data_IF_767730792172
#
_entry.id   IF_767730792172
#
_cell.length_a   1.000
_cell.length_b   1.000
_cell.length_c   1.000
_cell.angle_alpha   90.00
_cell.angle_beta   90.00
_cell.angle_gamma   90.00
#
_symmetry.space_group_name_H-M   'P 1'
#
loop_
_entity.id
_entity.type
_entity.pdbx_description
1 polymer ?
#
# COMPACT_ATOMS: atom_id res chain seq x y z
N UNK A 1 -44.23 -40.22 -35.76
CA UNK A 1 -43.82 -39.20 -35.83
C UNK A 1 -43.88 -38.22 -34.97
N UNK A 2 -44.38 -38.21 -33.93
CA UNK A 2 -44.39 -37.03 -32.68
C UNK A 2 -43.89 -38.04 -31.58
N UNK A 3 -44.08 -39.22 -31.17
CA UNK A 3 -43.01 -40.48 -30.29
C UNK A 3 -41.45 -40.19 -30.65
N UNK A 4 -40.96 -40.22 -32.51
CA UNK A 4 -39.82 -40.27 -32.24
C UNK A 4 -38.91 -38.67 -32.22
N UNK A 5 -40.28 -37.19 -32.37
CA UNK A 5 -39.65 -36.21 -32.03
C UNK A 5 -39.40 -35.85 -30.38
N UNK A 6 -39.94 -36.31 -29.65
CA UNK A 6 -40.00 -36.74 -27.83
C UNK A 6 -38.86 -37.31 -27.11
N UNK A 7 -38.58 -38.17 -28.13
CA UNK A 7 -37.76 -39.28 -28.01
C UNK A 7 -36.10 -38.31 -28.43
N UNK A 8 -36.34 -37.54 -29.47
CA UNK A 8 -35.14 -36.78 -29.81
C UNK A 8 -34.64 -35.29 -29.34
N UNK A 9 -35.63 -35.21 -28.87
CA UNK A 9 -35.51 -33.53 -27.72
C UNK A 9 -35.18 -33.79 -26.47
N UNK A 10 -35.80 -35.23 -26.01
CA UNK A 10 -35.19 -36.00 -24.35
C UNK A 10 -34.04 -36.35 -24.64
N UNK A 11 -32.90 -36.65 -25.57
CA UNK A 11 -31.97 -37.14 -25.67
C UNK A 11 -30.75 -36.46 -26.33
N UNK A 12 -31.18 -34.77 -26.39
CA UNK A 12 -30.59 -34.15 -26.33
C UNK A 12 -30.20 -32.90 -25.15
N UNK A 13 -31.17 -32.89 -24.56
CA UNK A 13 -31.55 -32.18 -23.11
C UNK A 13 -30.77 -32.65 -22.26
N UNK A 14 -30.38 -34.00 -22.32
CA UNK A 14 -29.10 -34.52 -21.06
C UNK A 14 -28.16 -34.82 -21.53
N UNK A 15 -27.53 -34.10 -22.08
CA UNK A 15 -26.00 -33.81 -22.52
C UNK A 15 -25.73 -33.07 -20.02
N UNK A 16 -25.52 -33.83 -19.60
CA UNK A 16 -25.19 -32.88 -18.15
C UNK A 16 -24.26 -32.10 -18.63
N UNK A 17 -24.05 -31.37 -18.57
CA UNK A 17 -22.70 -30.33 -18.27
C UNK A 17 -22.04 -30.91 -17.90
N UNK A 18 -22.00 -31.46 -16.69
CA UNK A 18 -20.82 -32.40 -16.07
C UNK A 18 -20.10 -33.65 -17.03
N UNK A 19 -20.55 -33.97 -18.03
CA UNK A 19 -19.98 -34.57 -19.60
C UNK A 19 -19.28 -34.14 -20.42
N UNK A 20 -20.05 -33.15 -20.82
CA UNK A 20 -19.31 -31.66 -21.53
C UNK A 20 -18.25 -31.32 -21.19
N UNK A 21 -17.75 -31.08 -19.69
CA UNK A 21 -17.14 -30.58 -19.01
C UNK A 21 -15.74 -31.71 -19.09
N UNK A 22 -16.45 -32.91 -18.60
CA UNK A 22 -15.52 -34.32 -18.51
C UNK A 22 -14.87 -34.48 -20.01
N UNK A 23 -15.55 -34.23 -21.00
CA UNK A 23 -15.12 -34.68 -22.25
C UNK A 23 -13.92 -33.29 -22.96
N UNK A 24 -14.52 -32.41 -22.81
CA UNK A 24 -13.39 -30.91 -23.37
C UNK A 24 -12.23 -31.32 -21.85
N UNK A 25 -12.10 -31.25 -21.02
CA UNK A 25 -11.14 -32.01 -20.04
C UNK A 25 -9.97 -32.54 -20.65
N UNK A 26 -10.82 -33.93 -20.77
CA UNK A 26 -9.91 -35.06 -21.85
C UNK A 26 -9.35 -34.50 -22.87
N UNK A 27 -10.21 -33.95 -23.61
CA UNK A 27 -9.73 -34.12 -24.88
C UNK A 27 -8.63 -32.40 -25.00
N UNK A 28 -8.56 -31.80 -24.23
CA UNK A 28 -7.48 -30.78 -23.44
C UNK A 28 -5.91 -30.99 -23.16
N UNK A 29 -6.43 -32.51 -22.23
CA UNK A 29 -5.13 -33.09 -21.45
C UNK A 29 -4.56 -34.23 -22.96
N UNK A 30 -5.25 -34.52 -23.58
CA UNK A 30 -4.81 -35.41 -24.82
C UNK A 30 -4.09 -34.69 -25.67
N UNK A 31 -4.58 -33.57 -25.82
CA UNK A 31 -4.01 -32.00 -27.02
C UNK A 31 -2.65 -31.94 -25.74
N UNK A 32 -2.59 -31.58 -24.81
CA UNK A 32 -0.86 -31.20 -23.99
C UNK A 32 -0.32 -32.15 -24.25
N UNK A 33 -0.32 -33.73 -24.01
CA UNK A 33 0.88 -34.61 -23.87
C UNK A 33 0.71 -34.95 -25.26
N UNK A 34 0.06 -34.40 -26.52
CA UNK A 34 0.36 -34.50 -27.84
C UNK A 34 1.34 -33.29 -28.72
N UNK A 35 1.21 -32.12 -28.23
CA UNK A 35 1.61 -31.21 -28.80
C UNK A 35 2.81 -30.54 -27.82
N UNK A 36 3.45 -31.47 -26.83
CA UNK A 36 4.43 -31.40 -25.61
C UNK A 36 5.48 -29.56 -25.67
N UNK A 37 5.79 -29.09 -26.57
CA UNK A 37 6.30 -28.46 -26.92
C UNK A 37 5.44 -27.12 -27.05
N UNK A 38 4.63 -26.84 -27.42
CA UNK A 38 3.55 -25.99 -27.96
C UNK A 38 3.11 -25.95 -26.66
N UNK A 39 2.78 -26.75 -26.10
CA UNK A 39 1.50 -26.75 -24.85
C UNK A 39 2.46 -25.92 -23.43
N UNK A 40 4.02 -26.34 -23.41
CA UNK A 40 5.33 -26.14 -22.40
C UNK A 40 4.91 -24.55 -22.89
N UNK A 41 5.41 -24.11 -23.81
CA UNK A 41 5.83 -22.46 -24.16
C UNK A 41 4.38 -22.02 -23.91
N UNK A 42 3.43 -22.58 -23.69
CA UNK A 42 1.87 -21.63 -23.82
C UNK A 42 1.83 -21.97 -22.06
N UNK A 43 2.02 -22.74 -21.45
CA UNK A 43 1.70 -22.95 -19.97
C UNK A 43 2.68 -22.15 -19.49
N UNK A 44 4.16 -22.18 -19.86
CA UNK A 44 5.54 -21.38 -19.31
C UNK A 44 4.77 -19.82 -19.17
N UNK A 45 4.34 -19.24 -20.07
CA UNK A 45 3.93 -17.71 -21.13
C UNK A 45 3.36 -17.30 -20.07
N UNK A 46 1.97 -18.10 -19.30
CA UNK A 46 0.77 -18.26 -18.69
C UNK A 46 1.26 -18.00 -17.82
N UNK A 47 2.06 -19.02 -17.00
CA UNK A 47 2.71 -18.64 -15.61
C UNK A 47 3.73 -18.05 -15.19
N UNK A 48 4.36 -17.42 -16.00
CA UNK A 48 5.16 -16.33 -15.72
C UNK A 48 4.44 -15.20 -15.84
N UNK A 49 3.35 -14.78 -16.76
CA UNK A 49 2.77 -13.33 -16.89
C UNK A 49 1.69 -13.32 -15.61
N UNK A 50 1.19 -14.61 -15.12
CA UNK A 50 0.09 -14.59 -14.33
C UNK A 50 1.29 -14.25 -12.44
N UNK A 51 2.21 -15.09 -12.88
CA UNK A 51 3.68 -14.57 -11.64
C UNK A 51 3.73 -13.17 -11.76
N UNK A 52 3.98 -12.56 -12.39
CA UNK A 52 4.29 -10.74 -12.67
C UNK A 52 2.77 -9.76 -12.65
N UNK A 53 1.76 -10.58 -12.76
CA UNK A 53 0.49 -10.09 -12.16
C UNK A 53 0.27 -10.21 -10.94
N UNK A 54 0.87 -10.80 -10.08
CA UNK A 54 0.19 -11.25 -8.89
C UNK A 54 1.52 -10.70 -8.17
N UNK A 55 2.82 -10.36 -8.48
CA UNK A 55 3.34 -9.56 -7.75
C UNK A 55 3.36 -8.16 -7.92
N UNK A 56 2.82 -7.67 -9.02
CA UNK A 56 2.23 -6.16 -9.36
C UNK A 56 0.97 -5.77 -8.64
N UNK A 57 -0.24 -6.99 -7.78
CA UNK A 57 -1.11 -6.23 -7.29
C UNK A 57 -0.41 -7.01 -5.41
N UNK A 58 0.28 -7.63 -5.35
CA UNK A 58 0.74 -7.72 -4.12
C UNK A 58 1.49 -6.09 -3.87
N UNK A 59 2.74 -5.83 -4.56
CA UNK A 59 2.98 -5.03 -4.47
C UNK A 59 2.13 -3.43 -4.48
N UNK A 60 1.33 -3.10 -5.32
CA UNK A 60 0.17 -2.41 -5.40
C UNK A 60 -0.18 -2.01 -4.26
N UNK A 61 -1.15 -3.57 -3.10
CA UNK A 61 -1.60 -3.47 -2.12
C UNK A 61 -0.83 -3.36 -0.93
N UNK A 62 0.42 -3.24 -1.02
CA UNK A 62 1.28 -3.11 0.32
C UNK A 62 1.94 -1.66 0.27
N UNK A 63 1.54 -0.85 -0.75
CA UNK A 63 2.08 0.21 -1.22
C UNK A 63 0.83 1.04 -0.93
N UNK A 64 -0.62 0.94 -0.95
CA UNK A 64 -1.51 1.49 -0.68
C UNK A 64 -1.67 1.02 0.77
N UNK A 65 -1.49 0.42 1.55
CA UNK A 65 -1.80 0.17 2.49
C UNK A 65 -0.32 0.85 3.68
N UNK A 66 0.53 1.27 3.12
CA UNK A 66 1.59 1.29 3.65
C UNK A 66 1.13 2.29 4.81
N UNK A 67 0.34 3.37 4.96
CA UNK A 67 -0.07 4.49 6.45
C UNK A 67 -1.26 4.15 6.90
N UNK A 68 -2.08 3.10 6.74
CA UNK A 68 -2.99 3.02 6.97
C UNK A 68 -3.25 2.31 8.33
N UNK A 69 -2.22 2.44 8.93
CA UNK A 69 -2.52 1.77 10.37
C UNK A 69 -2.07 3.01 11.40
N UNK A 70 -2.72 4.74 11.18
CA UNK A 70 -2.82 5.41 11.89
C UNK A 70 -4.35 5.48 12.15
N UNK A 71 -4.68 5.62 13.56
CA UNK A 71 -5.86 5.88 13.88
C UNK A 71 -6.61 6.59 13.36
N UNK A 72 -6.18 8.05 13.26
CA UNK A 72 -6.63 9.26 12.22
C UNK A 72 -6.20 9.58 10.64
N UNK A 73 -5.77 8.57 10.01
CA UNK A 73 -4.99 8.62 8.57
C UNK A 73 -5.78 9.43 7.65
N UNK A 74 -7.15 9.30 8.15
CA UNK A 74 -8.54 10.14 6.92
C UNK A 74 -8.39 11.44 7.73
N UNK A 75 -7.48 12.27 8.41
CA UNK A 75 -8.16 13.33 9.48
C UNK A 75 -6.69 13.79 9.24
N UNK A 76 -5.37 13.19 8.74
CA UNK A 76 -4.21 13.76 8.55
C UNK A 76 -3.47 14.56 6.90
N UNK A 77 -3.45 15.72 7.19
CA UNK A 77 -3.27 16.26 5.90
C UNK A 77 -1.55 16.82 6.08
N UNK A 78 -0.89 16.61 4.61
CA UNK A 78 0.20 17.71 4.61
C UNK A 78 0.42 18.42 4.23
N UNK A 79 0.74 19.86 4.71
CA UNK A 79 0.79 21.10 4.15
C UNK A 79 2.17 20.97 2.68
N UNK A 80 1.71 21.43 1.68
CA UNK A 80 2.58 21.65 1.12
C UNK A 80 2.50 23.34 0.06
N UNK A 81 3.69 23.69 -0.22
CA UNK A 81 3.66 24.89 -1.05
C UNK A 81 3.82 24.81 -2.35
N UNK A 82 3.06 26.02 -3.02
CA UNK A 82 2.69 25.87 -4.36
C UNK A 82 3.75 26.80 -4.67
N UNK A 83 4.83 26.95 -5.26
CA UNK A 83 5.70 28.34 -5.91
C UNK A 83 5.69 28.24 -7.63
N UNK A 84 5.44 29.18 -7.85
CA UNK A 84 5.80 29.47 -9.19
C UNK A 84 7.01 30.56 -9.92
N UNK A 85 7.63 30.18 -10.46
CA UNK A 85 8.80 30.31 -10.62
C UNK A 85 9.09 30.48 -12.56
N UNK A 86 9.09 31.78 -12.50
CA UNK A 86 9.14 31.68 -14.60
C UNK A 86 8.41 30.92 -15.34
N UNK A 87 6.61 30.73 -14.94
CA UNK A 87 5.89 30.42 -15.17
C UNK A 87 5.62 28.89 -15.01
N UNK A 88 7.07 27.92 -14.05
CA UNK A 88 6.81 26.75 -14.01
C UNK A 88 6.20 26.70 -12.71
N UNK A 89 5.12 25.71 -11.89
CA UNK A 89 4.72 25.60 -11.08
C UNK A 89 5.61 24.37 -9.97
N UNK A 90 6.31 24.95 -9.00
CA UNK A 90 6.83 23.77 -8.46
C UNK A 90 6.17 23.37 -7.01
N UNK A 91 5.76 21.96 -6.55
CA UNK A 91 4.94 21.97 -5.19
C UNK A 91 6.31 21.42 -4.50
N UNK A 92 6.43 21.84 -3.21
CA UNK A 92 7.50 21.42 -2.57
C UNK A 92 6.89 21.09 -0.96
N UNK A 93 7.47 19.78 -0.32
CA UNK A 93 6.87 19.30 0.84
C UNK A 93 7.35 19.62 2.06
N UNK A 94 8.45 20.46 1.63
CA UNK A 94 8.96 21.60 2.76
C UNK A 94 8.21 22.77 2.99
N UNK A 95 7.54 23.37 4.08
CA UNK A 95 7.77 24.49 4.43
C UNK A 95 7.80 25.03 5.40
N UNK A 96 7.85 26.46 5.83
CA UNK A 96 8.47 27.11 6.48
C UNK A 96 8.09 26.75 7.91
N UNK A 97 9.12 26.90 9.33
CA UNK A 97 8.25 26.43 10.49
C UNK A 97 7.18 27.14 11.16
N UNK A 98 7.16 28.09 10.62
CA UNK A 98 5.79 28.69 11.40
C UNK A 98 4.44 28.57 10.60
N UNK A 99 4.13 28.11 9.62
CA UNK A 99 2.92 27.67 9.02
C UNK A 99 2.25 26.73 9.70
N UNK A 100 2.41 25.88 10.53
CA UNK A 100 2.13 24.66 11.27
C UNK A 100 1.14 25.49 12.69
N UNK A 101 1.95 26.46 13.41
CA UNK A 101 1.28 27.15 14.48
C UNK A 101 0.08 28.30 13.87
N UNK A 102 0.33 28.84 12.70
CA UNK A 102 -0.44 29.94 12.11
C UNK A 102 -1.65 29.33 11.35
N UNK A 103 -1.66 28.23 10.98
CA UNK A 103 -2.44 27.14 9.98
C UNK A 103 -3.84 27.25 11.29
N UNK A 104 -3.04 26.59 12.56
CA UNK A 104 -3.93 25.75 13.53
C UNK A 104 -4.65 27.09 13.86
N UNK A 105 -3.57 28.45 14.56
CA UNK A 105 -4.86 29.67 14.73
C UNK A 105 -5.47 30.30 14.30
N UNK A 106 -5.44 29.80 12.74
CA UNK A 106 -6.33 30.89 11.88
C UNK A 106 -7.16 30.30 11.19
N UNK A 107 -7.07 28.45 10.92
CA UNK A 107 -7.83 27.93 10.14
C UNK A 107 -9.35 27.41 10.66
N UNK A 108 -10.40 27.40 11.36
CA UNK A 108 -11.46 26.11 11.43
C UNK A 108 -11.08 24.58 11.18
N UNK A 109 -11.48 24.29 12.59
CA UNK A 109 -11.19 22.73 12.04
C UNK A 109 -9.74 21.91 12.06
N UNK A 110 -8.86 22.82 12.34
CA UNK A 110 -7.89 22.24 12.34
C UNK A 110 -7.08 22.13 14.10
N UNK A 111 -7.74 20.75 14.67
CA UNK A 111 -7.24 20.39 16.20
C UNK A 111 -5.88 19.97 16.44
N UNK A 112 -5.04 20.11 15.73
CA UNK A 112 -3.56 19.73 16.23
C UNK A 112 -2.61 20.16 15.03
N UNK A 113 -1.05 20.39 15.07
CA UNK A 113 -0.05 20.17 13.85
C UNK A 113 1.25 19.31 14.51
N UNK A 114 1.99 19.04 13.70
CA UNK A 114 3.00 18.33 13.96
C UNK A 114 4.13 19.28 12.94
N UNK A 115 5.27 19.54 13.32
CA UNK A 115 6.15 19.48 12.47
C UNK A 115 7.39 18.76 12.26
N UNK A 116 8.05 18.31 11.48
CA UNK A 116 8.60 17.56 11.13
C UNK A 116 9.91 17.66 10.45
N UNK A 117 11.81 17.88 11.09
CA UNK A 117 12.72 17.87 10.21
C UNK A 117 13.32 17.31 10.50
N UNK A 118 14.08 16.48 9.15
CA UNK A 118 15.02 15.30 9.67
C UNK A 118 16.65 16.15 9.65
N UNK A 119 17.34 15.38 10.80
CA UNK A 119 18.93 15.81 10.80
C UNK A 119 19.63 15.20 11.10
N UNK A 120 21.22 15.20 10.68
CA UNK A 120 22.19 14.40 11.31
C UNK A 120 23.03 15.28 12.74
N UNK A 121 22.94 14.24 13.38
CA UNK A 121 23.63 15.04 14.72
C UNK A 121 24.79 13.82 15.22
N UNK A 122 25.39 14.42 16.09
CA UNK A 122 26.41 13.16 16.37
C UNK A 122 25.93 12.95 17.74
N UNK A 123 25.85 11.90 18.24
CA UNK A 123 24.97 11.54 19.69
C UNK A 123 26.67 10.87 20.41
N UNK A 124 26.85 11.49 21.56
CA UNK A 124 28.45 10.91 22.38
C UNK A 124 27.22 9.76 23.74
N UNK A 125 27.70 8.70 24.03
CA UNK A 125 27.44 8.05 24.47
C UNK A 125 28.88 7.58 25.01
N UNK A 126 29.03 7.51 26.46
CA UNK A 126 30.13 7.79 27.49
C UNK A 126 31.23 8.62 25.99
N UNK A 127 32.83 8.16 25.88
CA UNK A 127 33.85 8.38 25.04
C UNK A 127 33.39 8.17 23.42
N UNK A 128 32.40 7.16 23.43
CA UNK A 128 31.90 6.86 21.51
C UNK A 128 31.19 7.90 21.28
N UNK A 129 31.32 8.60 19.98
CA UNK A 129 30.40 9.50 19.21
C UNK A 129 30.22 9.11 17.82
N UNK A 130 28.64 8.60 17.86
CA UNK A 130 28.36 7.93 16.37
C UNK A 130 27.66 8.83 16.18
N UNK A 131 26.98 9.26 14.46
CA UNK A 131 25.85 9.95 13.71
C UNK A 131 25.32 9.55 13.36
N UNK A 132 23.98 10.20 14.02
CA UNK A 132 22.79 9.17 13.40
C UNK A 132 21.29 10.24 13.00
N UNK A 133 20.70 9.98 11.91
CA UNK A 133 20.08 10.58 11.24
C UNK A 133 19.03 10.70 12.30
N UNK A 134 18.25 12.47 12.57
CA UNK A 134 17.35 12.40 13.43
C UNK A 134 16.10 12.80 13.40
N UNK A 135 15.03 12.61 13.45
CA UNK A 135 13.89 13.55 13.50
C UNK A 135 13.49 14.38 14.55
N UNK A 136 13.60 15.40 13.73
CA UNK A 136 12.94 16.59 15.24
C UNK A 136 11.71 16.53 15.04
N UNK A 137 10.91 16.33 16.15
CA UNK A 137 9.18 16.55 15.81
C UNK A 137 8.98 17.73 17.18
N UNK A 138 7.36 17.72 16.90
CA UNK A 138 6.94 18.60 18.16
C UNK A 138 6.25 17.52 18.83
N UNK A 139 5.70 17.87 20.37
CA UNK A 139 5.23 16.64 21.51
C UNK A 139 3.52 16.16 20.95
N UNK A 140 3.23 16.89 19.90
CA UNK A 140 2.24 16.02 19.60
C UNK A 140 2.07 14.83 18.41
N UNK A 141 3.57 14.67 18.38
CA UNK A 141 3.83 13.72 17.21
C UNK A 141 2.97 12.73 17.25
N UNK A 142 3.18 11.73 18.91
CA UNK A 142 2.09 10.62 18.84
C UNK A 142 0.96 10.23 19.12
N UNK A 143 0.70 11.80 19.46
CA UNK A 143 -1.18 11.65 19.52
C UNK A 143 -2.00 11.99 17.99
N UNK A 144 -0.97 12.46 17.10
CA UNK A 144 -1.26 12.76 15.69
C UNK A 144 -0.97 11.29 14.87
N UNK A 145 0.18 11.04 15.06
CA UNK A 145 0.73 9.67 14.27
C UNK A 145 0.72 8.55 15.72
N UNK A 146 -0.24 7.69 15.03
CA UNK A 146 -0.09 6.23 16.10
C UNK A 146 0.26 5.75 15.99
N UNK A 147 2.12 5.86 16.02
CA UNK A 147 3.18 5.08 16.14
C UNK A 147 3.02 4.59 17.84
N UNK A 148 3.13 2.49 17.24
CA UNK A 148 2.97 1.82 18.85
C UNK A 148 4.42 2.40 19.44
N UNK A 149 4.48 2.87 20.56
CA UNK A 149 5.79 2.19 21.41
C UNK A 149 5.82 1.40 22.31
N UNK A 150 7.35 0.90 21.83
CA UNK A 150 7.35 -0.53 22.79
C UNK A 150 7.63 -0.26 24.24
N UNK A 151 8.15 1.34 25.11
CA UNK A 151 8.46 1.19 26.01
C UNK A 151 7.45 2.95 26.63
N UNK A 152 7.37 3.44 27.53
CA UNK A 152 6.98 5.01 27.52
C UNK A 152 5.48 4.93 27.36
N UNK A 153 4.73 6.21 27.53
CA UNK A 153 4.13 6.59 27.47
C UNK A 153 4.09 7.52 26.17
N UNK A 154 2.84 7.68 25.36
CA UNK A 154 2.99 8.44 23.99
C UNK A 154 2.95 10.16 24.24
N UNK A 155 2.02 9.95 25.33
CA UNK A 155 1.59 11.55 25.90
C UNK A 155 2.62 12.50 26.16
N UNK A 156 3.52 11.87 27.00
CA UNK A 156 4.32 12.05 28.22
C UNK A 156 5.97 12.51 27.09
N UNK A 157 6.41 11.10 26.25
CA UNK A 157 7.70 10.78 26.08
C UNK A 157 8.42 11.94 24.93
N UNK A 158 7.58 12.90 24.61
CA UNK A 158 8.31 14.47 24.02
C UNK A 158 8.13 15.76 24.59
N UNK A 159 7.55 15.63 25.73
CA UNK A 159 7.25 16.68 26.76
C UNK A 159 8.75 17.68 26.58
N UNK A 160 9.50 16.80 26.94
CA UNK A 160 10.87 17.61 27.03
C UNK A 160 11.73 17.74 25.98
N UNK A 161 12.21 18.79 25.84
CA UNK A 161 12.89 19.50 24.67
C UNK A 161 14.05 18.34 24.11
N UNK A 162 14.62 18.02 25.35
CA UNK A 162 15.87 17.72 25.05
C UNK A 162 15.52 15.18 25.35
N UNK A 163 14.16 15.29 25.39
CA UNK A 163 13.91 13.72 25.26
C UNK A 163 14.32 13.17 23.70
N UNK A 164 14.77 11.78 23.53
CA UNK A 164 14.84 10.93 22.70
C UNK A 164 14.62 9.73 23.04
N UNK A 165 13.73 9.31 21.65
CA UNK A 165 13.28 8.05 21.71
C UNK A 165 13.47 7.49 20.49
N UNK A 166 13.84 6.51 20.81
CA UNK A 166 14.74 5.25 20.65
C UNK A 166 14.01 4.00 19.87
#
# INVERSE_FOLDING_TARGET
WMMAYRLFENTIFELSPAIMFKNYFTTAFRNIRRSKIYSFINIFGLSLGLACAMLIILYVKDEVSYDRFHKNGNNIYRIVSKNSYKGEERKSGNTGFLQGPRFAANVPGIESFVRVRSGRQDIKKGTDIQSHDLLYVDSSFFSVFSFPLLHGDPESCLTDPKSIVL
#
